data_IF_196215485554
#
_entry.id   IF_196215485554
#
_cell.length_a   1.000
_cell.length_b   1.000
_cell.length_c   1.000
_cell.angle_alpha   90.00
_cell.angle_beta   90.00
_cell.angle_gamma   90.00
#
_symmetry.space_group_name_H-M   'P 1'
#
loop_
_entity.id
_entity.type
_entity.pdbx_description
1 polymer ?
#
# COMPACT_ATOMS: atom_id res chain seq x y z
N UNK A 1 -42.75 -9.81 16.90
CA UNK A 1 -41.36 -11.26 17.44
C UNK A 1 -40.53 -11.34 15.95
N UNK A 2 -39.34 -10.78 16.39
CA UNK A 2 -38.26 -11.23 15.74
C UNK A 2 -37.52 -12.09 16.24
N UNK A 3 -37.43 -12.79 15.63
CA UNK A 3 -36.47 -14.24 16.05
C UNK A 3 -34.93 -14.14 16.55
N UNK A 4 -35.05 -14.50 17.70
CA UNK A 4 -33.50 -14.35 18.40
C UNK A 4 -33.29 -16.00 18.28
N UNK A 5 -32.99 -16.33 17.06
CA UNK A 5 -31.83 -17.51 16.77
C UNK A 5 -30.93 -17.42 18.18
N UNK A 6 -31.03 -18.39 19.30
CA UNK A 6 -29.47 -18.21 20.07
C UNK A 6 -28.46 -18.65 19.11
N UNK A 7 -27.27 -18.19 19.04
CA UNK A 7 -25.96 -18.91 18.34
C UNK A 7 -26.01 -20.03 18.80
N UNK A 8 -25.42 -20.80 17.75
CA UNK A 8 -24.94 -22.10 18.64
C UNK A 8 -23.33 -21.85 19.40
N UNK A 9 -22.93 -22.43 20.28
CA UNK A 9 -21.53 -22.65 21.06
C UNK A 9 -20.53 -22.15 19.54
N UNK A 10 -20.47 -23.04 18.56
CA UNK A 10 -19.43 -23.15 17.11
C UNK A 10 -19.70 -21.46 16.34
N UNK A 11 -20.79 -21.74 16.26
CA UNK A 11 -21.83 -20.09 15.73
C UNK A 11 -21.14 -19.02 16.31
N UNK A 12 -21.29 -19.05 17.50
CA UNK A 12 -20.55 -17.82 18.42
C UNK A 12 -19.48 -17.65 18.81
N UNK A 13 -18.88 -19.24 18.66
CA UNK A 13 -16.66 -19.22 18.30
C UNK A 13 -16.29 -18.81 17.31
N UNK A 14 -16.79 -18.91 15.77
CA UNK A 14 -16.66 -18.42 15.00
C UNK A 14 -16.65 -17.02 14.22
N UNK A 15 -17.82 -16.60 15.21
CA UNK A 15 -17.59 -15.27 15.13
C UNK A 15 -17.16 -14.28 15.31
N UNK A 16 -16.61 -14.67 16.85
CA UNK A 16 -15.22 -14.13 17.77
C UNK A 16 -14.51 -14.21 16.92
N UNK A 17 -14.14 -15.30 16.04
CA UNK A 17 -12.63 -16.01 15.66
C UNK A 17 -12.46 -14.89 14.64
N UNK A 18 -13.62 -14.26 13.76
CA UNK A 18 -13.61 -13.65 12.55
C UNK A 18 -13.60 -11.85 13.13
N UNK A 19 -14.52 -11.71 14.41
CA UNK A 19 -14.28 -10.32 14.91
C UNK A 19 -13.07 -9.91 15.27
N UNK A 20 -12.19 -10.73 16.38
CA UNK A 20 -10.78 -11.10 16.58
C UNK A 20 -9.92 -10.58 15.43
N UNK A 21 -10.11 -11.18 14.57
CA UNK A 21 -9.35 -11.09 13.03
C UNK A 21 -9.14 -10.00 12.38
N UNK A 22 -10.66 -9.53 12.70
CA UNK A 22 -10.79 -8.31 11.75
C UNK A 22 -10.39 -7.01 12.80
N UNK A 23 -10.70 -6.89 14.10
CA UNK A 23 -9.95 -5.97 15.24
C UNK A 23 -8.51 -6.29 15.22
N UNK A 24 -7.88 -6.86 14.53
CA UNK A 24 -6.19 -6.86 14.47
C UNK A 24 -6.21 -5.64 13.00
N UNK A 25 -6.91 -5.71 12.34
CA UNK A 25 -6.41 -4.40 11.14
C UNK A 25 -6.05 -3.54 12.07
N UNK A 26 -5.21 -2.57 12.22
CA UNK A 26 -5.25 -1.17 12.54
C UNK A 26 -6.63 -0.26 11.98
N UNK A 27 -6.64 0.39 13.03
CA UNK A 27 -7.59 1.40 12.50
C UNK A 27 -9.59 0.78 12.63
N UNK A 28 -9.29 -0.26 12.70
CA UNK A 28 -10.64 -0.93 12.98
C UNK A 28 -10.85 -1.24 13.89
N UNK A 29 -9.85 -0.83 15.40
CA UNK A 29 -10.41 -0.87 16.58
C UNK A 29 -11.20 0.34 17.32
N UNK A 30 -10.68 1.28 16.01
CA UNK A 30 -11.76 2.71 16.19
C UNK A 30 -13.50 2.61 16.04
N UNK A 31 -13.90 1.24 15.78
CA UNK A 31 -15.09 1.07 14.77
C UNK A 31 -15.56 0.65 15.73
N UNK A 32 -16.44 1.77 16.91
CA UNK A 32 -17.27 1.54 18.00
C UNK A 32 -18.33 0.68 17.82
N UNK A 33 -18.93 0.30 16.53
CA UNK A 33 -19.59 -0.37 16.98
C UNK A 33 -19.32 -2.56 16.89
N UNK A 34 -17.89 -2.20 16.82
CA UNK A 34 -17.00 -3.56 16.78
C UNK A 34 -17.24 -3.88 18.67
N UNK A 35 -16.73 -3.01 19.18
CA UNK A 35 -16.95 -3.41 20.48
C UNK A 35 -18.23 -3.58 20.98
N UNK A 36 -18.88 -2.98 20.66
CA UNK A 36 -20.40 -2.57 21.08
C UNK A 36 -21.01 -4.24 20.41
N UNK A 37 -20.64 -4.57 19.55
CA UNK A 37 -20.72 -5.88 19.15
C UNK A 37 -20.63 -7.19 19.79
N UNK A 38 -19.14 -7.13 20.35
CA UNK A 38 -18.68 -7.79 20.87
C UNK A 38 -19.04 -8.31 21.99
N UNK A 39 -19.37 -7.10 23.04
CA UNK A 39 -19.98 -6.84 24.33
C UNK A 39 -21.54 -7.76 23.99
N UNK A 40 -22.15 -6.90 23.11
CA UNK A 40 -23.31 -7.51 22.84
C UNK A 40 -23.78 -9.01 22.72
N UNK A 41 -22.93 -9.89 21.84
CA UNK A 41 -22.46 -11.21 21.73
C UNK A 41 -22.25 -12.13 23.36
N UNK A 42 -21.80 -11.44 24.10
CA UNK A 42 -21.13 -11.73 25.45
C UNK A 42 -19.66 -12.19 24.97
N UNK A 43 -19.03 -12.02 24.10
CA UNK A 43 -17.99 -13.22 23.94
C UNK A 43 -16.66 -12.61 24.76
N UNK A 44 -16.25 -13.55 25.08
CA UNK A 44 -14.87 -13.63 26.52
C UNK A 44 -13.67 -12.75 25.46
N UNK A 45 -12.79 -12.44 26.00
CA UNK A 45 -11.67 -11.73 25.11
C UNK A 45 -10.56 -13.81 25.21
N UNK A 46 -10.44 -13.80 23.92
CA UNK A 46 -9.45 -15.70 24.16
C UNK A 46 -7.46 -14.80 23.86
N UNK A 47 -6.78 -15.73 24.38
CA UNK A 47 -5.40 -15.10 24.05
C UNK A 47 -5.42 -15.40 22.54
N UNK A 48 -4.37 -13.65 22.06
CA UNK A 48 -4.23 -14.04 20.56
C UNK A 48 -3.25 -15.13 19.77
N UNK A 49 -3.97 -15.68 19.26
CA UNK A 49 -3.01 -16.44 18.14
C UNK A 49 -2.61 -16.15 17.32
N UNK A 50 -3.15 -14.91 16.79
CA UNK A 50 -2.93 -14.68 15.36
C UNK A 50 -2.35 -13.65 15.67
N UNK A 51 -1.53 -12.79 15.05
CA UNK A 51 -0.58 -12.08 15.04
C UNK A 51 -0.88 -10.73 14.09
N UNK A 52 -0.77 -9.79 13.65
CA UNK A 52 -0.78 -8.58 12.46
C UNK A 52 0.45 -7.94 12.59
N UNK A 53 1.47 -7.50 11.70
CA UNK A 53 1.83 -6.37 12.33
C UNK A 53 1.52 -5.25 11.99
N UNK A 54 1.07 -4.01 12.72
CA UNK A 54 0.19 -2.94 13.39
C UNK A 54 1.47 -1.92 13.37
N UNK A 55 0.96 -0.50 13.29
CA UNK A 55 2.00 -0.08 13.64
C UNK A 55 1.37 1.01 14.50
N UNK A 56 1.89 0.93 15.77
CA UNK A 56 1.74 1.29 17.16
C UNK A 56 1.69 3.01 17.03
N UNK A 57 2.55 3.44 16.12
CA UNK A 57 2.61 5.00 16.24
C UNK A 57 1.86 5.38 15.22
N UNK A 58 0.51 4.55 14.55
CA UNK A 58 -0.37 5.65 13.78
C UNK A 58 -1.08 6.50 14.02
N UNK A 59 -0.67 7.68 13.98
CA UNK A 59 -1.39 9.31 13.92
C UNK A 59 -2.87 9.06 13.20
N UNK A 60 -3.64 9.59 14.13
CA UNK A 60 -5.00 10.12 13.49
C UNK A 60 -6.21 9.01 13.14
N UNK A 61 -5.32 7.59 13.70
CA UNK A 61 -6.34 6.19 13.34
C UNK A 61 -7.56 6.66 13.77
N UNK A 62 -8.20 7.42 14.47
CA UNK A 62 -9.64 7.91 15.14
C UNK A 62 -9.88 8.83 13.56
N UNK A 63 -9.34 9.15 13.11
CA UNK A 63 -10.22 9.38 11.51
C UNK A 63 -10.13 8.45 10.52
N UNK A 64 -10.30 7.17 10.81
CA UNK A 64 -10.38 5.86 9.25
C UNK A 64 -11.77 6.09 9.45
N UNK A 65 -12.49 5.85 10.87
CA UNK A 65 -13.98 5.67 10.54
C UNK A 65 -14.77 6.66 9.99
N UNK A 66 -14.09 7.97 10.02
CA UNK A 66 -14.78 9.56 9.65
C UNK A 66 -15.26 9.04 8.42
N UNK A 67 -13.45 8.66 7.98
CA UNK A 67 -12.94 8.76 6.16
C UNK A 67 -13.49 7.85 5.74
N UNK A 68 -14.06 6.88 6.11
CA UNK A 68 -15.05 5.39 5.77
C UNK A 68 -16.03 5.67 5.45
N UNK A 69 -17.12 6.24 6.49
CA UNK A 69 -18.45 6.63 6.66
C UNK A 69 -18.61 7.78 5.29
N UNK A 70 -17.82 8.64 5.36
CA UNK A 70 -18.02 9.64 4.19
C UNK A 70 -17.64 8.95 3.01
N UNK A 71 -16.64 8.18 2.57
CA UNK A 71 -16.38 7.47 1.73
C UNK A 71 -17.51 6.92 0.62
N UNK A 72 -17.77 5.64 2.08
CA UNK A 72 -19.16 4.93 1.48
C UNK A 72 -20.43 5.59 0.90
N UNK A 73 -20.47 7.00 1.45
CA UNK A 73 -21.98 7.52 1.58
C UNK A 73 -21.65 8.65 0.48
N UNK A 74 -20.41 8.44 -0.35
CA UNK A 74 -19.86 9.58 -1.40
C UNK A 74 -19.98 10.90 -0.75
N UNK A 75 -19.75 11.24 0.59
CA UNK A 75 -19.56 12.69 1.00
C UNK A 75 -18.36 13.60 0.89
N UNK A 76 -18.57 14.65 -0.24
CA UNK A 76 -17.41 15.31 0.03
C UNK A 76 -17.03 15.60 1.45
N UNK A 77 -15.32 15.92 1.39
CA UNK A 77 -14.81 16.42 2.70
C UNK A 77 -14.09 17.39 2.67
N UNK A 78 -14.19 18.54 3.33
CA UNK A 78 -12.68 19.36 3.53
C UNK A 78 -11.65 18.94 4.54
N UNK A 79 -10.31 18.36 3.92
CA UNK A 79 -9.22 17.68 4.57
C UNK A 79 -7.78 18.97 5.15
N UNK A 80 -8.07 19.08 6.58
CA UNK A 80 -6.53 19.97 6.79
C UNK A 80 -5.20 18.95 6.57
N UNK A 81 -4.82 19.70 5.90
CA UNK A 81 -3.27 18.47 5.81
C UNK A 81 -1.71 19.48 5.85
N UNK A 82 -0.77 18.33 6.01
CA UNK A 82 0.06 19.10 5.98
C UNK A 82 1.10 18.22 5.60
N UNK A 83 2.59 18.38 5.03
CA UNK A 83 3.47 17.38 5.04
C UNK A 83 4.37 17.75 5.95
N UNK A 84 5.64 16.90 5.81
CA UNK A 84 6.73 16.69 6.81
C UNK A 84 7.82 17.93 6.01
N UNK A 85 7.62 18.30 5.13
CA UNK A 85 8.69 19.04 4.57
C UNK A 85 8.70 20.88 4.67
N UNK A 86 7.11 20.85 4.53
CA UNK A 86 6.41 22.56 5.04
C UNK A 86 5.45 22.67 6.09
N UNK A 87 6.00 23.86 6.46
CA UNK A 87 5.64 24.01 7.91
C UNK A 87 4.26 24.42 7.86
N UNK A 88 3.23 24.72 6.28
CA UNK A 88 1.97 25.65 6.25
C UNK A 88 0.81 24.53 6.57
N UNK A 89 0.05 24.30 6.59
CA UNK A 89 -1.22 23.41 6.46
C UNK A 89 -1.93 23.66 5.31
N UNK A 90 -2.15 22.33 4.80
CA UNK A 90 -3.14 23.17 3.49
C UNK A 90 -4.69 22.49 3.84
N UNK A 91 -6.06 23.41 3.26
CA UNK A 91 -6.65 22.88 3.12
C UNK A 91 -7.70 22.50 1.86
N UNK A 92 -7.94 21.41 1.61
CA UNK A 92 -8.51 20.44 0.53
C UNK A 92 -9.70 20.24 0.48
N UNK A 93 -10.71 20.48 -0.50
CA UNK A 93 -12.23 20.11 -0.75
C UNK A 93 -11.72 19.01 -1.52
N UNK A 94 -12.09 17.47 -1.06
CA UNK A 94 -11.67 16.53 -1.47
C UNK A 94 -13.20 15.24 -1.86
N UNK A 95 -13.03 14.40 -2.99
CA UNK A 95 -14.02 13.24 -3.35
C UNK A 95 -13.33 12.37 -2.84
N UNK A 96 -13.71 11.90 -1.29
CA UNK A 96 -12.93 10.80 -1.54
C UNK A 96 -13.92 9.59 -1.91
N UNK A 97 -13.18 8.76 -2.54
CA UNK A 97 -13.29 7.53 -3.36
C UNK A 97 -12.50 6.00 -2.85
N UNK A 98 -11.67 5.95 -2.22
CA UNK A 98 -11.03 4.63 -1.40
C UNK A 98 -9.91 4.82 -0.28
N UNK A 99 -10.40 4.04 0.39
CA UNK A 99 -9.28 3.74 1.63
C UNK A 99 -7.94 2.68 1.17
N UNK A 100 -7.01 3.09 1.20
CA UNK A 100 -5.86 1.78 0.79
C UNK A 100 -4.70 1.66 2.37
N UNK A 101 -4.97 0.57 2.58
CA UNK A 101 -3.82 0.95 3.23
C UNK A 101 -2.47 -0.06 2.80
N UNK A 102 -1.28 0.20 2.86
CA UNK A 102 -0.15 -0.02 2.59
C UNK A 102 1.35 0.08 3.52
N UNK A 103 2.09 -0.70 3.71
CA UNK A 103 3.38 -0.80 4.67
C UNK A 103 2.76 -0.38 5.78
N UNK A 104 1.86 -0.84 6.62
CA UNK A 104 1.14 -0.46 7.70
C UNK A 104 0.71 1.01 8.17
N UNK A 105 0.54 1.84 7.02
CA UNK A 105 0.10 3.21 6.64
C UNK A 105 -1.31 3.28 6.04
N UNK A 106 -2.29 4.25 6.44
CA UNK A 106 -3.50 4.21 5.59
C UNK A 106 -3.47 5.54 4.91
N UNK A 107 -4.10 5.40 4.08
CA UNK A 107 -4.29 6.51 3.23
C UNK A 107 -5.65 6.84 1.98
N UNK A 108 -5.95 7.66 1.86
CA UNK A 108 -7.40 8.26 1.24
C UNK A 108 -7.08 8.70 0.14
N UNK A 109 -7.14 8.18 -0.91
CA UNK A 109 -7.57 8.23 -2.47
C UNK A 109 -8.65 8.74 -3.09
N UNK A 110 -8.71 9.51 -3.89
CA UNK A 110 -9.45 10.31 -4.62
C UNK A 110 -9.30 11.88 -5.49
N UNK A 111 -10.13 12.53 -5.66
CA UNK A 111 -9.89 13.90 -6.40
C UNK A 111 -10.24 15.37 -5.59
N UNK A 112 -9.27 16.17 -5.69
CA UNK A 112 -9.19 17.26 -5.61
C UNK A 112 -10.26 18.37 -5.77
N UNK A 113 -11.48 19.06 -5.87
CA UNK A 113 -12.35 19.64 -6.04
C UNK A 113 -11.97 20.82 -7.55
N UNK A 114 -10.19 21.14 -7.57
CA UNK A 114 -10.11 22.24 -7.97
C UNK A 114 -9.61 21.53 -9.41
N UNK A 115 -9.14 20.40 -9.73
CA UNK A 115 -8.56 20.11 -10.99
C UNK A 115 -8.55 18.31 -11.20
N UNK A 116 -9.70 17.59 -10.31
CA UNK A 116 -9.91 16.26 -10.58
C UNK A 116 -8.58 15.16 -10.52
N UNK A 117 -7.65 15.57 -10.15
CA UNK A 117 -6.30 14.55 -10.41
C UNK A 117 -6.75 13.85 -8.85
N UNK A 118 -6.67 12.32 -9.22
CA UNK A 118 -6.58 11.38 -8.31
C UNK A 118 -4.88 11.60 -7.29
N UNK A 119 -5.64 11.68 -6.46
CA UNK A 119 -4.25 12.02 -5.71
C UNK A 119 -4.71 11.16 -4.34
N UNK A 120 -3.29 10.67 -3.50
CA UNK A 120 -3.62 10.13 -2.34
C UNK A 120 -2.73 11.30 -0.69
N UNK A 121 -3.50 11.16 0.07
CA UNK A 121 -3.09 11.66 1.40
C UNK A 121 -3.27 10.82 2.72
N UNK A 122 -1.87 10.50 3.09
CA UNK A 122 -1.29 9.84 4.15
C UNK A 122 -2.56 9.96 5.00
N UNK A 123 -2.93 9.26 6.13
CA UNK A 123 -3.99 9.05 7.31
C UNK A 123 -3.17 10.38 7.87
N UNK A 124 -1.68 9.60 8.80
CA UNK A 124 -1.08 10.33 9.76
C UNK A 124 -0.81 11.77 9.45
N UNK A 125 -1.17 12.59 8.15
CA UNK A 125 -0.88 13.88 7.92
C UNK A 125 -1.86 14.50 7.51
N UNK A 126 -3.30 13.59 8.28
CA UNK A 126 -4.47 14.55 7.90
C UNK A 126 -5.00 15.03 9.34
N UNK A 127 -4.51 16.32 9.70
CA UNK A 127 -5.22 17.08 11.00
C UNK A 127 -6.65 17.24 11.18
N UNK A 128 -7.93 17.29 10.16
CA UNK A 128 -8.88 17.28 10.39
C UNK A 128 -9.80 16.87 9.04
N UNK A 129 -10.58 16.13 9.59
CA UNK A 129 -11.88 15.94 8.55
C UNK A 129 -13.25 16.49 8.69
N UNK A 130 -13.57 17.34 7.75
CA UNK A 130 -15.38 17.89 7.97
C UNK A 130 -15.83 17.71 7.02
N UNK A 131 -17.04 17.09 7.10
CA UNK A 131 -17.98 16.59 5.55
C UNK A 131 -18.41 17.85 5.42
N UNK A 132 -18.51 18.01 4.08
CA UNK A 132 -19.14 19.08 3.55
C UNK A 132 -20.77 18.31 2.57
N UNK A 133 -21.60 17.88 3.30
CA UNK A 133 -23.11 17.18 2.50
C UNK A 133 -23.40 18.43 1.52
N UNK A 134 -23.34 19.58 1.24
CA UNK A 134 -24.04 20.40 0.43
C UNK A 134 -23.01 20.56 -0.52
N UNK A 135 -21.91 20.28 -1.21
CA UNK A 135 -21.13 20.13 -1.93
C UNK A 135 -21.35 18.65 -2.87
N UNK A 136 -21.99 18.89 -3.96
CA UNK A 136 -22.17 17.69 -4.91
C UNK A 136 -20.72 16.64 -5.43
N UNK A 137 -20.84 15.80 -4.94
CA UNK A 137 -20.00 14.59 -4.93
C UNK A 137 -19.54 14.28 -6.64
N UNK A 138 -18.24 14.12 -7.02
CA UNK A 138 -18.21 13.80 -8.48
C UNK A 138 -17.68 12.54 -8.43
N UNK A 139 -18.22 11.41 -9.43
CA UNK A 139 -17.74 10.06 -8.89
C UNK A 139 -16.36 9.95 -9.52
N UNK A 140 -15.95 9.09 -9.48
CA UNK A 140 -14.83 8.49 -9.97
C UNK A 140 -14.73 7.80 -11.64
N UNK A 141 -14.47 8.13 -12.75
CA UNK A 141 -14.87 8.09 -13.74
C UNK A 141 -13.83 6.16 -14.09
N UNK A 142 -12.85 6.19 -13.79
CA UNK A 142 -12.21 5.44 -13.61
C UNK A 142 -12.11 4.27 -12.64
N UNK A 143 -11.67 2.58 -12.93
CA UNK A 143 -11.48 1.92 -12.07
C UNK A 143 -10.41 1.70 -11.46
N UNK A 144 -10.36 2.43 -10.38
CA UNK A 144 -9.18 2.50 -9.25
C UNK A 144 -8.84 1.58 -8.92
N UNK A 145 -9.47 0.51 -8.70
CA UNK A 145 -9.12 -1.15 -8.75
C UNK A 145 -7.96 -1.39 -9.53
N UNK A 146 -8.57 -1.81 -10.75
CA UNK A 146 -7.88 -1.71 -11.91
C UNK A 146 -6.13 -0.84 -12.18
N UNK A 147 -6.31 0.63 -11.69
CA UNK A 147 -5.03 1.21 -11.69
C UNK A 147 -4.31 1.04 -11.18
N UNK A 148 -4.63 0.48 -9.61
CA UNK A 148 -3.72 -0.35 -8.47
C UNK A 148 -3.21 -1.51 -9.29
N UNK A 149 -3.28 -1.63 -9.51
CA UNK A 149 -3.24 -3.35 -10.05
C UNK A 149 -1.97 -3.09 -11.16
N UNK A 150 -2.12 -2.02 -11.65
CA UNK A 150 -0.19 -1.76 -12.39
C UNK A 150 1.04 -0.99 -11.72
N UNK A 151 0.13 -0.77 -10.25
CA UNK A 151 1.59 -0.24 -9.54
C UNK A 151 1.63 -0.86 -8.59
N UNK A 152 3.25 -1.04 -7.64
CA UNK A 152 3.81 -1.45 -6.57
C UNK A 152 3.01 -0.29 -5.51
N UNK A 153 2.40 -0.16 -4.35
CA UNK A 153 1.95 0.21 -3.42
C UNK A 153 0.82 1.91 -3.79
N UNK A 154 1.11 3.02 -3.35
CA UNK A 154 -0.09 4.08 -3.57
C UNK A 154 0.44 5.07 -4.73
N UNK A 155 1.38 5.60 -5.06
CA UNK A 155 1.68 6.90 -5.54
C UNK A 155 1.45 6.23 -6.93
N UNK A 156 0.48 7.14 -7.31
CA UNK A 156 0.34 7.23 -9.31
C UNK A 156 1.23 8.44 -9.73
N UNK A 157 1.12 8.18 -10.84
CA UNK A 157 1.90 9.07 -11.53
C UNK A 157 1.52 9.25 -13.38
N UNK A 158 0.50 10.08 -13.78
CA UNK A 158 -0.33 10.54 -14.43
C UNK A 158 -0.05 10.56 -16.14
N UNK A 159 1.84 11.02 -15.46
CA UNK A 159 2.86 10.48 -17.03
C UNK A 159 3.39 9.36 -17.13
N UNK A 160 3.30 8.29 -16.25
CA UNK A 160 3.57 7.40 -16.55
C UNK A 160 3.10 5.96 -17.02
N UNK A 161 3.18 5.75 -17.95
CA UNK A 161 2.85 4.05 -18.45
C UNK A 161 3.31 3.19 -17.98
N UNK A 162 2.96 1.60 -18.09
CA UNK A 162 3.45 0.56 -17.73
C UNK A 162 5.11 0.07 -18.79
N UNK A 163 5.73 0.06 -17.54
CA UNK A 163 7.17 -0.78 -18.84
C UNK A 163 7.44 -1.97 -18.06
N UNK A 164 7.88 -2.63 -19.03
CA UNK A 164 8.91 -3.68 -18.80
C UNK A 164 9.93 -4.18 -18.09
N UNK A 165 10.27 -4.31 -17.51
CA UNK A 165 11.10 -4.36 -16.00
C UNK A 165 11.76 -5.58 -16.04
N UNK A 166 12.82 -5.86 -16.53
CA UNK A 166 13.69 -7.06 -16.32
C UNK A 166 14.88 -7.30 -15.16
N UNK A 167 14.71 -7.99 -14.12
CA UNK A 167 15.92 -8.27 -13.23
C UNK A 167 16.19 -9.67 -12.59
N UNK A 168 17.65 -9.31 -11.95
CA UNK A 168 17.82 -11.09 -11.94
C UNK A 168 17.85 -10.57 -10.65
N UNK A 169 18.10 -12.18 -9.87
CA UNK A 169 17.84 -12.10 -8.36
C UNK A 169 18.88 -13.53 -8.40
N UNK A 170 19.94 -13.34 -7.04
CA UNK A 170 20.83 -14.49 -6.51
C UNK A 170 20.24 -15.59 -6.57
N UNK A 171 20.41 -16.96 -6.36
CA UNK A 171 20.18 -18.14 -6.17
C UNK A 171 20.00 -17.97 -4.20
N UNK A 172 20.55 -16.83 -3.62
CA UNK A 172 19.94 -16.77 -2.38
C UNK A 172 18.81 -16.45 -1.98
N UNK A 173 18.12 -15.32 -2.78
CA UNK A 173 16.82 -14.56 -2.60
C UNK A 173 15.84 -14.99 -3.76
N UNK A 174 16.16 -16.06 -4.88
CA UNK A 174 15.46 -16.62 -5.94
C UNK A 174 14.03 -17.50 -5.39
N UNK A 175 14.16 -18.01 -4.48
CA UNK A 175 12.44 -18.93 -3.66
C UNK A 175 12.09 -18.08 -3.14
N UNK A 176 12.36 -17.08 -2.39
CA UNK A 176 11.99 -15.60 -1.66
C UNK A 176 10.84 -15.01 -2.62
N UNK A 177 11.55 -14.29 -3.95
CA UNK A 177 11.09 -13.95 -4.46
C UNK A 177 9.59 -14.62 -5.46
N UNK A 178 9.85 -15.95 -5.51
CA UNK A 178 9.04 -16.98 -6.54
C UNK A 178 7.35 -17.00 -5.48
N UNK A 179 7.84 -17.06 -3.84
CA UNK A 179 6.62 -16.99 -3.05
C UNK A 179 6.13 -15.90 -2.55
N UNK A 180 7.01 -14.80 -2.66
CA UNK A 180 6.23 -13.23 -2.59
C UNK A 180 6.99 -12.46 -3.53
N UNK A 181 6.21 -12.34 -4.96
CA UNK A 181 6.19 -11.49 -5.91
C UNK A 181 6.08 -10.22 -6.01
N UNK A 182 7.09 -9.16 -6.34
CA UNK A 182 7.62 -7.76 -6.19
C UNK A 182 6.02 -7.21 -6.86
N UNK A 183 5.43 -8.01 -7.89
CA UNK A 183 4.53 -7.49 -8.14
C UNK A 183 3.69 -8.34 -9.15
N UNK A 184 2.25 -8.55 -9.28
CA UNK A 184 1.44 -9.87 -9.10
C UNK A 184 1.49 -10.36 -10.97
N UNK A 185 2.11 -9.53 -11.84
CA UNK A 185 2.55 -9.56 -13.26
C UNK A 185 3.63 -10.27 -13.58
N UNK A 186 4.40 -10.54 -12.27
CA UNK A 186 5.89 -11.37 -12.09
C UNK A 186 5.74 -12.60 -12.77
N UNK A 187 6.77 -12.82 -14.14
CA UNK A 187 7.20 -13.82 -14.85
C UNK A 187 8.41 -14.64 -14.19
N UNK A 188 8.68 -15.50 -14.41
CA UNK A 188 10.14 -16.22 -14.43
C UNK A 188 10.69 -16.43 -16.12
N UNK A 189 12.02 -15.56 -16.47
CA UNK A 189 12.24 -15.79 -17.88
C UNK A 189 12.67 -17.48 -18.07
N UNK A 190 12.78 -17.47 -19.39
CA UNK A 190 12.81 -19.14 -19.83
C UNK A 190 13.77 -18.53 -20.72
N UNK A 191 14.69 -20.05 -20.93
CA UNK A 191 15.36 -20.30 -22.06
C UNK A 191 15.89 -18.86 -23.01
N UNK A 192 15.55 -18.92 -24.14
CA UNK A 192 16.47 -18.01 -25.06
C UNK A 192 16.88 -16.78 -24.41
N UNK A 193 15.53 -16.33 -24.41
CA UNK A 193 15.54 -15.10 -23.48
C UNK A 193 16.78 -14.70 -21.98
N UNK A 194 16.91 -15.61 -21.43
CA UNK A 194 17.64 -16.12 -20.74
C UNK A 194 19.54 -15.96 -21.29
N UNK A 195 19.68 -16.99 -22.11
CA UNK A 195 20.42 -16.73 -23.04
C UNK A 195 21.17 -15.24 -23.55
N UNK A 196 20.10 -15.01 -23.96
CA UNK A 196 20.42 -13.04 -24.37
C UNK A 196 21.04 -12.11 -23.71
N UNK A 197 20.23 -12.67 -22.53
CA UNK A 197 20.38 -11.47 -20.92
C UNK A 197 21.93 -11.82 -20.54
N UNK A 198 21.97 -13.33 -20.59
CA UNK A 198 23.57 -13.84 -20.24
C UNK A 198 24.88 -13.13 -21.06
N UNK A 199 24.48 -13.53 -22.39
CA UNK A 199 25.62 -12.65 -23.34
C UNK A 199 25.73 -11.27 -22.94
N UNK A 200 24.27 -10.81 -23.09
CA UNK A 200 24.70 -9.33 -22.43
C UNK A 200 25.25 -8.45 -21.35
N UNK A 201 25.10 -9.61 -20.12
CA UNK A 201 25.66 -8.98 -18.99
C UNK A 201 26.18 -10.65 -18.28
N UNK A 202 27.64 -10.39 -19.18
CA UNK A 202 28.32 -12.09 -18.89
C UNK A 202 28.92 -12.60 -17.60
N UNK A 203 29.08 -11.25 -16.56
CA UNK A 203 29.68 -10.84 -15.37
C UNK A 203 28.72 -11.20 -13.97
N UNK A 204 27.02 -11.84 -14.75
CA UNK A 204 26.22 -11.45 -13.64
C UNK A 204 26.47 -13.35 -13.35
N UNK A 205 26.32 -13.32 -11.56
CA UNK A 205 26.27 -14.37 -11.37
C UNK A 205 24.91 -15.04 -11.40
N UNK A 206 25.12 -16.66 -10.81
CA UNK A 206 24.04 -17.90 -10.75
C UNK A 206 22.67 -17.23 -10.17
N UNK A 207 21.86 -17.63 -10.55
CA UNK A 207 20.33 -17.14 -9.77
C UNK A 207 19.68 -17.59 -11.27
N UNK A 208 18.34 -16.49 -10.85
CA UNK A 208 17.32 -16.45 -11.77
C UNK A 208 16.51 -15.21 -12.36
N UNK A 209 16.18 -15.00 -13.65
CA UNK A 209 15.96 -13.75 -14.21
C UNK A 209 14.21 -13.27 -14.07
N UNK A 210 13.81 -12.53 -14.22
CA UNK A 210 11.99 -12.23 -13.96
C UNK A 210 12.17 -11.09 -14.67
N UNK A 211 10.82 -11.03 -15.21
CA UNK A 211 10.14 -10.08 -15.33
C UNK A 211 8.84 -9.49 -14.67
N UNK A 212 8.53 -7.71 -14.56
CA UNK A 212 7.28 -7.39 -14.24
C UNK A 212 6.88 -6.29 -15.15
N UNK A 213 5.84 -6.39 -15.31
CA UNK A 213 5.03 -5.33 -16.35
C UNK A 213 4.16 -4.33 -15.00
N UNK A 214 4.88 -3.17 -14.74
CA UNK A 214 4.36 -1.92 -14.08
C UNK A 214 4.73 -0.46 -14.02
N UNK A 215 3.93 0.40 -13.63
CA UNK A 215 4.18 1.44 -13.85
C UNK A 215 5.16 1.93 -12.60
N UNK A 216 6.69 2.19 -13.09
CA UNK A 216 7.10 2.70 -12.24
C UNK A 216 7.36 3.74 -11.38
N UNK A 217 7.31 3.60 -10.00
CA UNK A 217 7.18 4.83 -8.83
C UNK A 217 7.93 4.39 -7.54
N UNK A 218 8.01 5.70 -7.02
CA UNK A 218 9.02 5.25 -5.63
C UNK A 218 9.04 3.63 -5.27
N UNK A 219 7.49 3.64 -4.61
CA UNK A 219 7.55 2.26 -4.08
C UNK A 219 8.15 1.38 -4.59
N UNK A 220 8.24 1.06 -6.37
CA UNK A 220 8.95 -0.02 -6.47
C UNK A 220 10.58 -0.12 -6.53
N UNK A 221 11.10 1.40 -6.63
CA UNK A 221 12.20 2.08 -6.89
C UNK A 221 12.60 1.23 -5.60
N UNK A 222 12.07 1.85 -4.81
CA UNK A 222 12.50 1.09 -2.97
C UNK A 222 11.93 -0.01 -2.77
N UNK A 223 11.36 -0.58 -3.13
CA UNK A 223 11.34 -2.67 -3.22
C UNK A 223 12.39 -2.92 -3.65
N UNK A 224 12.63 -2.79 -4.97
CA UNK A 224 14.05 -3.14 -5.98
C UNK A 224 14.95 -2.77 -5.28
N UNK A 225 15.58 -1.75 -4.87
CA UNK A 225 16.45 -1.37 -3.56
C UNK A 225 16.59 -2.47 -2.25
N UNK A 226 15.29 -2.69 -1.75
CA UNK A 226 15.45 -3.31 -0.31
C UNK A 226 16.39 -4.57 -0.64
N UNK A 227 16.21 -5.44 -1.99
CA UNK A 227 16.93 -6.50 -1.96
C UNK A 227 18.59 -6.51 -2.20
N UNK A 228 18.90 -5.70 -1.60
CA UNK A 228 20.61 -4.67 -1.64
C UNK A 228 21.48 -5.43 -3.47
N UNK A 229 22.35 -6.19 -2.95
CA UNK A 229 22.98 -6.90 -4.00
C UNK A 229 22.57 -8.28 -4.75
N UNK A 230 21.14 -8.60 -3.98
CA UNK A 230 20.83 -9.50 -4.29
C UNK A 230 19.65 -9.48 -5.42
N UNK A 231 19.68 -8.33 -6.13
CA UNK A 231 18.60 -8.00 -6.95
C UNK A 231 19.31 -6.78 -7.40
N UNK A 232 19.24 -7.13 -8.93
CA UNK A 232 20.03 -6.24 -10.05
C UNK A 232 18.80 -6.39 -11.30
N UNK A 233 18.71 -4.60 -11.33
CA UNK A 233 17.67 -4.71 -12.43
C UNK A 233 18.73 -4.46 -13.97
N UNK A 234 17.83 -5.07 -15.01
CA UNK A 234 18.94 -5.38 -16.03
C UNK A 234 18.38 -4.42 -17.37
N UNK A 235 16.98 -3.84 -17.14
CA UNK A 235 15.99 -3.62 -17.81
C UNK A 235 14.86 -2.89 -17.49
N UNK A 236 14.46 -1.80 -17.70
CA UNK A 236 15.15 -0.64 -18.38
C UNK A 236 16.55 -0.12 -18.18
N UNK A 237 17.14 0.59 -18.61
CA UNK A 237 18.27 1.56 -18.31
C UNK A 237 18.03 3.19 -17.55
N UNK A 238 16.17 3.33 -17.72
CA UNK A 238 16.08 4.48 -17.19
C UNK A 238 15.94 4.22 -15.65
N UNK A 239 15.31 2.81 -15.21
CA UNK A 239 15.00 2.30 -13.74
C UNK A 239 16.72 1.85 -13.04
N UNK A 240 17.19 1.09 -14.25
CA UNK A 240 18.35 0.66 -13.35
C UNK A 240 19.60 2.08 -13.46
N UNK A 241 19.90 3.44 -14.23
CA UNK A 241 20.17 4.34 -13.46
C UNK A 241 19.44 5.36 -12.43
N UNK A 242 18.70 4.90 -12.45
CA UNK A 242 17.52 5.55 -11.34
C UNK A 242 18.41 4.96 -9.93
N UNK A 243 18.52 3.34 -10.23
CA UNK A 243 18.91 2.74 -8.73
C UNK A 243 20.06 3.19 -8.92
N UNK A 244 20.86 3.11 -9.81
CA UNK A 244 22.49 3.33 -9.70
C UNK A 244 22.71 5.01 -8.68
N UNK A 245 21.51 5.78 -9.28
CA UNK A 245 22.24 7.25 -8.65
C UNK A 245 21.85 6.97 -7.26
N UNK A 246 20.75 6.55 -6.92
CA UNK A 246 20.46 5.81 -5.46
C UNK A 246 21.64 5.51 -5.06
N UNK A 247 22.34 4.27 -4.92
CA UNK A 247 23.29 3.44 -4.68
C UNK A 247 24.76 4.41 -4.01
N UNK A 248 24.42 5.03 -5.58
CA UNK A 248 26.06 6.08 -5.43
C UNK A 248 25.86 7.08 -4.13
N UNK A 249 24.88 8.09 -4.48
CA UNK A 249 24.46 8.64 -3.13
C UNK A 249 24.65 8.16 -1.79
N UNK A 250 24.31 7.14 -1.94
CA UNK A 250 23.88 6.11 -0.55
C UNK A 250 25.55 5.41 -0.28
N UNK A 251 26.55 5.61 -1.34
CA UNK A 251 27.81 5.07 -1.23
C UNK A 251 28.71 6.70 -0.36
N UNK A 252 28.05 7.73 -1.21
CA UNK A 252 28.99 8.26 -0.69
C UNK A 252 28.41 9.23 0.72
N UNK A 253 27.00 8.75 1.45
CA UNK A 253 26.88 9.30 2.63
C UNK A 253 27.89 8.25 3.46
N UNK A 254 27.90 6.81 3.34
CA UNK A 254 28.23 6.16 3.86
C UNK A 254 29.48 6.27 4.46
N UNK A 255 30.44 6.37 3.20
CA UNK A 255 31.66 7.05 2.83
C UNK A 255 32.31 8.23 3.98
N UNK A 256 31.05 9.15 4.37
CA UNK A 256 31.25 10.43 5.10
C UNK A 256 31.30 9.83 6.66
N UNK A 257 30.77 8.70 6.94
CA UNK A 257 30.40 8.12 8.12
C UNK A 257 31.34 6.79 8.77
N UNK A 258 32.14 6.21 7.78
CA UNK A 258 33.60 5.92 7.71
C UNK A 258 34.78 6.19 8.53
N UNK A 259 35.00 6.48 9.53
CA UNK A 259 36.05 6.85 10.30
C UNK A 259 36.71 5.96 10.62
#
# INVERSE_FOLDING_TARGET
>A
SIFKKELSEEESNLILEVLNTIGQFDGLTHFEWLERFKIGLGLKERTKVICFSNNPYLQNSNLLGVLFDNTSNEVVVELEYHTFSDTGKKTIVFHPYMLKQYNNRWYIIGAANSDRKILNFALDRIDKVTPLPEVKFVPCEEDLAERFEDIVGVTLYEDREVEHIIFWVSNYSKDYIITKPIHESQKALRNNAIDTLLKKYPNIGSGGIFSIDCIPNYELIRELCSFGKELIVLEPSSIKDEIFKRISLMVEEYSCVRT
#
